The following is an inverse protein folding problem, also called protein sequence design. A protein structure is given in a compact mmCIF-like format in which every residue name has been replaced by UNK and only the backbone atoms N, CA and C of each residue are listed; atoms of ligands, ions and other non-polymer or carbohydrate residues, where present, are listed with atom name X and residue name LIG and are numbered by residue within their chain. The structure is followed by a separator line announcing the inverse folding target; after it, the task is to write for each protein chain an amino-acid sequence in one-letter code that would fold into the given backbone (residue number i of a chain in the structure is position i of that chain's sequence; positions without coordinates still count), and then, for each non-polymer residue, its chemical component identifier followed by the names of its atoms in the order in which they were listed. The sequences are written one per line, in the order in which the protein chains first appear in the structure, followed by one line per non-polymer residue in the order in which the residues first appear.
data_IF_906341271476
#
_entry.id   IF_906341271476
#
_cell.length_a   1.000
_cell.length_b   1.000
_cell.length_c   1.000
_cell.angle_alpha   90.00
_cell.angle_beta   90.00
_cell.angle_gamma   90.00
#
_symmetry.space_group_name_H-M   'P 1'
#
loop_
_entity.id
_entity.type
_entity.pdbx_description
1 polymer ?
#
# COMPACT_ATOMS: atom_id res chain seq x y z
N UNK A 1 19.56 10.17 -1.11
CA UNK A 1 19.76 8.76 -0.52
C UNK A 1 18.75 8.98 0.67
N UNK A 2 17.93 9.01 1.23
CA UNK A 2 16.80 8.57 2.71
C UNK A 2 17.97 7.85 3.89
N UNK A 3 18.35 8.61 4.54
CA UNK A 3 19.13 8.34 5.82
C UNK A 3 18.38 8.02 7.36
N UNK A 4 18.19 6.95 7.93
CA UNK A 4 17.88 6.52 9.06
C UNK A 4 17.44 7.80 9.95
N UNK A 5 18.27 8.40 10.30
CA UNK A 5 18.17 9.78 11.04
C UNK A 5 17.75 11.02 10.24
N UNK A 6 17.83 10.98 9.31
CA UNK A 6 17.10 11.95 8.20
C UNK A 6 15.59 12.62 8.68
N UNK A 7 15.15 13.74 8.85
CA UNK A 7 13.84 14.07 8.75
C UNK A 7 13.69 14.78 7.46
N UNK A 8 12.57 14.73 7.16
CA UNK A 8 12.07 15.35 5.95
C UNK A 8 11.23 16.42 5.98
N UNK A 9 11.57 18.10 5.18
CA UNK A 9 11.06 19.17 5.26
C UNK A 9 9.83 19.11 4.25
N UNK A 10 8.41 18.86 4.65
CA UNK A 10 7.37 19.13 3.80
C UNK A 10 6.68 20.47 3.79
N UNK A 11 7.43 21.39 4.13
CA UNK A 11 6.68 22.59 4.28
C UNK A 11 5.98 23.08 2.94
N UNK A 12 4.79 23.68 3.56
CA UNK A 12 3.51 24.04 2.73
C UNK A 12 3.13 22.97 1.93
N UNK A 13 2.68 21.71 2.31
CA UNK A 13 1.83 20.48 1.67
C UNK A 13 1.01 20.54 2.59
N UNK A 14 -0.52 20.16 2.00
CA UNK A 14 -1.68 20.26 2.42
C UNK A 14 -2.14 18.90 2.86
N UNK A 15 -1.55 17.69 1.72
CA UNK A 15 -2.18 16.59 1.99
C UNK A 15 -0.75 15.53 2.24
N UNK A 16 -0.83 15.14 3.47
CA UNK A 16 0.12 14.00 3.84
C UNK A 16 0.40 12.91 2.71
N UNK A 17 -0.59 12.42 2.08
CA UNK A 17 -0.70 11.13 1.39
C UNK A 17 -1.46 11.20 0.55
N UNK A 18 -1.11 11.28 -0.34
CA UNK A 18 -1.87 10.97 -1.55
C UNK A 18 -1.80 9.37 -2.02
N UNK A 19 -2.54 8.60 -2.31
CA UNK A 19 -2.72 7.04 -2.39
C UNK A 19 -3.43 6.64 -3.98
N UNK A 20 -2.76 6.50 -5.01
CA UNK A 20 -3.29 6.08 -5.95
C UNK A 20 -3.08 4.96 -6.76
N UNK A 21 -4.55 4.25 -6.75
CA UNK A 21 -5.00 3.03 -7.46
C UNK A 21 -6.38 2.71 -7.13
N UNK A 22 -5.70 1.41 -6.98
CA UNK A 22 -7.71 0.26 -6.93
C UNK A 22 -8.61 0.46 -6.07
N UNK A 23 -9.76 1.30 -6.09
CA UNK A 23 -10.83 0.54 -4.86
C UNK A 23 -11.88 -0.27 -5.43
N UNK A 24 -12.05 -1.33 -4.75
CA UNK A 24 -12.21 -2.16 -5.24
C UNK A 24 -13.51 -3.05 -4.07
N UNK A 25 -14.53 -4.34 -4.68
CA UNK A 25 -15.09 -5.29 -3.49
C UNK A 25 -13.86 -6.21 -3.30
N UNK A 26 -13.82 -7.11 -2.53
CA UNK A 26 -13.26 -8.19 -1.56
C UNK A 26 -14.80 -9.35 -1.54
N UNK A 27 -15.11 -10.00 -2.29
CA UNK A 27 -16.36 -11.13 -1.97
C UNK A 27 -15.64 -12.55 -1.45
N UNK A 28 -15.58 -13.02 -0.03
CA UNK A 28 -14.88 -13.99 -0.10
C UNK A 28 -15.99 -14.70 1.11
N UNK A 29 -15.81 -15.75 0.51
CA UNK A 29 -16.57 -17.10 0.87
C UNK A 29 -16.92 -17.57 2.13
N UNK A 30 -18.06 -17.73 2.42
CA UNK A 30 -18.25 -17.86 4.29
C UNK A 30 -17.57 -19.09 5.25
N UNK A 31 -17.58 -20.43 4.02
CA UNK A 31 -16.71 -21.57 4.33
C UNK A 31 -15.27 -21.75 3.95
N UNK A 32 -14.37 -22.68 4.26
CA UNK A 32 -13.49 -23.26 4.15
C UNK A 32 -13.45 -24.09 2.98
N UNK A 33 -12.68 -24.16 1.92
CA UNK A 33 -12.51 -25.45 1.28
C UNK A 33 -13.61 -25.94 0.33
N UNK A 34 -14.24 -25.01 0.20
CA UNK A 34 -15.74 -25.40 -0.28
C UNK A 34 -16.13 -24.90 -1.56
N UNK A 35 -15.76 -25.45 -2.91
CA UNK A 35 -15.87 -25.33 -4.25
C UNK A 35 -17.54 -24.92 -4.61
N UNK A 36 -18.04 -25.69 -3.72
CA UNK A 36 -19.69 -25.65 -3.55
C UNK A 36 -20.11 -24.15 -2.74
N UNK A 37 -19.31 -23.11 -2.28
CA UNK A 37 -19.88 -22.51 -1.95
C UNK A 37 -21.00 -21.18 -2.03
N UNK A 38 -21.97 -21.20 -1.34
CA UNK A 38 -23.12 -20.36 -2.25
C UNK A 38 -23.12 -18.79 -1.68
N UNK A 39 -22.91 -18.67 -0.56
CA UNK A 39 -22.46 -17.85 0.36
C UNK A 39 -21.14 -17.08 0.16
N UNK A 40 -20.92 -15.26 0.19
CA UNK A 40 -19.67 -14.90 0.18
C UNK A 40 -20.80 -13.77 1.18
N UNK A 41 -19.39 -13.28 1.39
CA UNK A 41 -19.26 -11.53 2.80
C UNK A 41 -18.58 -10.65 1.81
N UNK A 42 -19.75 -9.63 1.60
CA UNK A 42 -18.87 -8.43 0.60
C UNK A 42 -17.74 -7.92 2.10
N UNK A 43 -17.08 -7.28 1.30
CA UNK A 43 -16.06 -6.58 2.55
C UNK A 43 -15.47 -5.53 1.11
N UNK A 44 -14.52 -3.99 2.51
CA UNK A 44 -14.55 -3.09 1.45
C UNK A 44 -12.94 -3.32 1.26
N UNK A 45 -12.41 -3.10 -0.09
CA UNK A 45 -10.64 -3.36 -0.33
C UNK A 45 -10.19 -2.53 -1.36
N UNK A 46 -9.04 -2.70 -1.58
CA UNK A 46 -8.06 -2.02 -1.99
C UNK A 46 -6.98 -1.42 -1.38
N UNK A 47 -5.80 -1.36 -1.57
CA UNK A 47 -4.68 -1.36 -0.62
C UNK A 47 -4.45 0.29 -0.44
N UNK A 48 -4.29 1.22 -1.45
CA UNK A 48 -4.60 2.60 -1.58
C UNK A 48 -5.70 3.31 -0.01
N UNK A 49 -7.08 2.54 -0.60
CA UNK A 49 -8.01 3.16 0.27
C UNK A 49 -7.73 2.99 1.74
N UNK A 50 -7.42 1.40 2.01
CA UNK A 50 -6.93 1.15 3.36
C UNK A 50 -5.59 1.87 3.96
N UNK A 51 -4.46 2.24 3.13
CA UNK A 51 -3.49 2.89 3.45
C UNK A 51 -4.21 3.92 3.87
N UNK A 52 -5.18 5.45 2.97
CA UNK A 52 -5.57 6.01 2.95
C UNK A 52 -6.93 6.43 4.61
N UNK A 53 -7.50 5.18 5.04
CA UNK A 53 -8.06 5.45 6.02
C UNK A 53 -7.88 5.11 7.59
N UNK A 54 -6.35 4.18 7.64
CA UNK A 54 -5.32 4.39 8.31
C UNK A 54 -4.60 5.49 8.64
N UNK A 55 -4.54 6.26 7.82
CA UNK A 55 -3.57 7.38 7.75
C UNK A 55 -4.65 8.24 8.58
N UNK A 56 -5.79 8.74 8.35
CA UNK A 56 -6.74 9.42 8.82
C UNK A 56 -7.03 9.04 10.10
N UNK A 57 -7.12 7.80 10.91
CA UNK A 57 -7.39 7.26 12.07
C UNK A 57 -6.12 7.80 12.95
N UNK A 58 -5.29 7.83 12.31
CA UNK A 58 -3.62 8.00 12.74
C UNK A 58 -3.75 9.77 12.99
N UNK A 59 -4.57 10.55 12.42
CA UNK A 59 -4.53 11.69 12.61
C UNK A 59 -3.56 12.54 11.72
N UNK A 60 -3.21 12.00 10.60
CA UNK A 60 -2.88 12.44 9.60
C UNK A 60 -3.68 12.66 8.71
N UNK A 61 -3.10 13.92 7.57
CA UNK A 61 -4.32 13.92 6.22
C UNK A 61 -3.78 13.40 4.85
N UNK A 62 -4.83 11.98 5.14
CA UNK A 62 -5.08 11.20 3.56
C UNK A 62 -6.20 11.31 2.67
N UNK A 63 -5.55 10.94 1.32
CA UNK A 63 -6.71 11.02 0.27
C UNK A 63 -6.09 9.61 -0.74
N UNK A 64 -7.56 9.66 -1.61
CA UNK A 64 -7.15 8.44 -2.63
C UNK A 64 -7.33 9.07 -3.92
N UNK A 65 -6.96 8.64 -5.11
CA UNK A 65 -6.94 8.90 -6.42
C UNK A 65 -7.61 7.45 -6.85
N UNK A 66 -8.75 7.04 -7.42
CA UNK A 66 -9.18 6.35 -7.72
C UNK A 66 -10.43 6.53 -8.58
N UNK A 67 -10.82 4.92 -9.41
CA UNK A 67 -12.00 4.86 -10.18
C UNK A 67 -12.87 3.75 -9.85
N UNK A 68 -14.53 3.73 -9.43
CA UNK A 68 -15.34 3.19 -9.39
C UNK A 68 -16.34 3.07 -10.37
N UNK A 69 -17.41 2.13 -10.36
CA UNK A 69 -18.70 1.93 -11.36
C UNK A 69 -19.48 3.02 -11.00
N UNK A 70 -20.69 3.08 -11.89
CA UNK A 70 -21.63 3.58 -12.02
C UNK A 70 -22.77 2.81 -11.17
N UNK A 71 -22.49 1.99 -10.22
CA UNK A 71 -23.26 0.89 -9.90
C UNK A 71 -23.06 0.67 -7.81
N UNK A 72 -24.38 -0.35 -8.17
CA UNK A 72 -24.81 -0.36 -6.43
C UNK A 72 -22.93 -0.65 -5.63
N UNK A 73 -21.56 -1.30 -5.97
CA UNK A 73 -20.74 -1.75 -4.97
C UNK A 73 -20.12 -0.42 -5.38
N UNK A 74 -20.09 0.44 -6.45
CA UNK A 74 -18.94 1.79 -6.53
C UNK A 74 -19.98 2.71 -5.43
N UNK A 75 -21.54 2.38 -5.28
CA UNK A 75 -21.65 3.19 -4.36
C UNK A 75 -21.19 3.00 -2.59
N UNK A 76 -21.39 1.51 -2.33
CA UNK A 76 -21.12 1.03 -1.29
C UNK A 76 -19.55 1.38 -0.80
N UNK A 77 -18.90 1.58 -2.12
CA UNK A 77 -16.84 2.09 -1.54
C UNK A 77 -17.07 3.17 -1.28
N UNK A 78 -17.45 4.02 -2.15
CA UNK A 78 -17.55 5.51 -1.62
C UNK A 78 -18.58 5.93 -0.30
N UNK A 79 -19.67 5.39 -0.66
CA UNK A 79 -20.38 5.38 1.24
C UNK A 79 -19.77 5.12 2.20
N UNK A 80 -18.57 3.90 2.30
CA UNK A 80 -17.53 3.89 3.05
C UNK A 80 -16.66 4.58 3.71
N UNK A 81 -15.99 4.96 2.26
CA UNK A 81 -15.17 6.53 2.53
C UNK A 81 -15.63 7.67 3.31
N UNK A 82 -16.31 7.87 2.84
CA UNK A 82 -17.72 9.26 3.43
C UNK A 82 -17.65 9.24 4.92
N UNK A 83 -18.44 7.50 5.35
CA UNK A 83 -18.23 7.75 6.55
C UNK A 83 -17.21 7.18 7.20
N UNK A 84 -16.12 7.05 7.15
CA UNK A 84 -14.53 6.76 7.17
C UNK A 84 -14.37 8.42 7.21
N UNK A 85 -14.78 9.51 6.76
CA UNK A 85 -14.07 10.89 6.60
C UNK A 85 -13.02 11.13 5.66
N UNK A 86 -12.84 10.15 4.62
CA UNK A 86 -11.77 10.17 3.28
C UNK A 86 -12.39 11.03 2.60
N UNK A 87 -11.96 12.27 1.95
CA UNK A 87 -12.64 12.45 1.06
C UNK A 87 -12.61 11.89 -0.10
N UNK A 88 -13.64 12.47 -0.96
CA UNK A 88 -13.99 11.35 -2.27
C UNK A 88 -14.15 11.94 -3.77
N UNK A 89 -13.04 13.50 -3.30
CA UNK A 89 -13.68 13.85 -4.59
C UNK A 89 -12.76 13.71 -5.88
N UNK A 90 -11.50 13.27 -4.99
CA UNK A 90 -10.22 12.27 -6.61
C UNK A 90 -11.23 11.07 -6.99
N UNK A 91 -12.41 10.49 -6.50
CA UNK A 91 -12.57 9.12 -7.18
C UNK A 91 -13.69 9.51 -8.73
N UNK A 92 -13.52 9.50 -9.30
CA UNK A 92 -14.06 9.24 -10.64
C UNK A 92 -15.27 8.06 -10.81
N UNK A 93 -16.19 8.09 -11.57
CA UNK A 93 -17.17 7.18 -11.33
C UNK A 93 -17.50 6.69 -12.77
N UNK A 94 -17.25 5.80 -13.15
CA UNK A 94 -16.93 5.38 -14.83
C UNK A 94 -18.00 4.15 -15.27
N UNK A 95 -17.93 4.41 -16.53
CA UNK A 95 -19.44 3.60 -17.54
C UNK A 95 -18.61 1.99 -17.60
N UNK A 96 -17.86 1.54 -16.76
CA UNK A 96 -17.13 0.14 -16.01
C UNK A 96 -17.64 0.03 -15.26
N UNK A 97 -18.05 -1.62 -14.90
CA UNK A 97 -18.42 -2.66 -13.79
C UNK A 97 -17.65 -1.80 -12.82
N UNK A 98 -18.02 -2.07 -11.20
CA UNK A 98 -16.73 -1.78 -10.31
C UNK A 98 -15.92 -3.19 -9.90
N UNK A 99 -14.53 -2.79 -9.95
CA UNK A 99 -13.76 -4.05 -9.73
C UNK A 99 -14.25 -4.88 -8.29
N UNK A 100 -13.99 -6.05 -8.61
CA UNK A 100 -13.84 -7.21 -7.58
C UNK A 100 -13.02 -7.78 -7.56
N UNK A 101 -12.25 -8.37 -5.90
CA UNK A 101 -11.46 -9.63 -5.99
C UNK A 101 -13.20 -11.11 -5.10
N UNK A 102 -13.10 -12.13 -5.96
CA UNK A 102 -13.12 -13.41 -5.56
C UNK A 102 -12.79 -14.04 -4.82
N UNK A 103 -12.70 -14.32 -3.56
CA UNK A 103 -11.91 -15.67 -3.08
C UNK A 103 -12.39 -16.63 -2.40
N UNK A 104 -12.15 -17.79 -2.46
CA UNK A 104 -12.89 -19.26 -1.57
C UNK A 104 -11.98 -18.93 -1.11
N UNK A 105 -12.33 -19.23 0.54
CA UNK A 105 -11.60 -19.49 1.65
C UNK A 105 -10.77 -20.56 1.62
N UNK A 106 -9.67 -20.46 2.07
CA UNK A 106 -9.12 -22.27 2.04
C UNK A 106 -7.83 -22.14 2.90
N UNK A 107 -7.98 -23.35 3.73
CA UNK A 107 -6.96 -23.49 5.05
C UNK A 107 -5.10 -23.13 4.15
N UNK A 108 -4.97 -23.62 2.97
CA UNK A 108 -4.30 -23.09 2.42
C UNK A 108 -3.78 -21.86 1.71
N UNK A 109 -3.26 -21.24 1.15
CA UNK A 109 -2.99 -20.29 0.02
C UNK A 109 -3.96 -19.95 -1.10
N UNK A 110 -5.08 -19.00 -0.94
CA UNK A 110 -6.25 -19.01 -1.39
C UNK A 110 -6.06 -18.63 -2.87
N UNK A 111 -6.24 -18.99 -4.28
CA UNK A 111 -6.46 -18.42 -5.36
C UNK A 111 -7.20 -17.50 -5.13
N UNK A 112 -7.11 -16.08 -5.69
CA UNK A 112 -8.12 -15.29 -5.93
C UNK A 112 -8.64 -15.19 -7.68
N UNK A 113 -9.69 -14.91 -8.03
CA UNK A 113 -10.37 -14.44 -9.07
C UNK A 113 -10.34 -13.07 -9.20
N UNK A 114 -9.86 -12.02 -10.17
CA UNK A 114 -9.62 -10.52 -10.56
C UNK A 114 -10.84 -10.97 -11.45
N UNK A 115 -11.77 -9.67 -10.89
CA UNK A 115 -12.87 -9.22 -11.90
C UNK A 115 -12.37 -7.88 -11.99
N UNK A 116 -11.80 -7.47 -13.11
CA UNK A 116 -11.14 -6.06 -13.23
C UNK A 116 -12.35 -5.51 -14.34
N UNK A 117 -12.09 -4.25 -13.75
CA UNK A 117 -13.51 -2.76 -14.53
C UNK A 117 -13.10 -1.54 -14.20
N UNK A 118 -13.78 -0.96 -13.44
CA UNK A 118 -13.61 0.38 -13.25
C UNK A 118 -11.86 0.62 -12.50
N UNK A 119 -11.46 -0.14 -11.99
CA UNK A 119 -10.03 0.42 -11.30
C UNK A 119 -8.84 0.70 -12.22
N UNK A 120 -8.78 0.38 -13.28
CA UNK A 120 -7.41 0.37 -14.23
C UNK A 120 -8.25 1.95 -15.31
N UNK A 121 -8.90 2.62 -14.92
CA UNK A 121 -9.62 3.71 -16.31
C UNK A 121 -9.09 4.87 -15.32
N UNK A 122 -8.06 4.72 -14.90
CA UNK A 122 -7.48 6.48 -13.98
C UNK A 122 -7.04 6.96 -15.02
N UNK A 123 -7.84 8.18 -15.21
CA UNK A 123 -6.91 9.10 -16.47
C UNK A 123 -6.32 10.37 -15.65
N UNK A 124 -5.15 10.49 -16.23
CA UNK A 124 -4.40 11.76 -15.79
C UNK A 124 -5.15 12.88 -16.28
N UNK A 125 -5.05 13.94 -15.26
CA UNK A 125 -6.29 15.03 -15.47
C UNK A 125 -5.63 16.49 -14.54
N UNK A 126 -5.95 17.56 -14.60
CA UNK A 126 -5.49 18.80 -13.68
C UNK A 126 -5.63 18.82 -12.31
N UNK A 127 -6.84 18.10 -11.83
CA UNK A 127 -7.24 17.60 -10.61
C UNK A 127 -6.23 16.69 -10.24
N UNK A 128 -5.82 15.15 -10.64
CA UNK A 128 -4.73 15.05 -10.18
C UNK A 128 -3.40 15.33 -10.22
N UNK A 129 -2.95 16.38 -11.21
CA UNK A 129 -1.63 17.19 -11.09
C UNK A 129 -2.00 18.23 -9.70
N UNK A 130 -2.69 19.15 -9.44
CA UNK A 130 -2.76 19.98 -8.57
C UNK A 130 -3.00 19.22 -6.99
N UNK A 131 -3.63 17.74 -6.86
CA UNK A 131 -3.66 16.72 -6.17
C UNK A 131 -2.02 17.05 -5.53
N UNK A 132 -1.25 16.48 -6.58
CA UNK A 132 -0.20 16.14 -6.45
C UNK A 132 0.81 17.08 -6.04
N UNK A 133 0.84 18.13 -6.44
CA UNK A 133 1.57 19.59 -5.93
C UNK A 133 1.73 19.87 -4.71
N UNK A 134 0.01 19.19 -3.99
CA UNK A 134 -0.24 19.86 -2.84
C UNK A 134 0.26 18.33 -1.75
N UNK A 135 1.02 17.70 -2.11
CA UNK A 135 1.14 15.91 -1.59
C UNK A 135 2.54 16.46 -1.31
N UNK A 136 2.70 15.69 0.26
CA UNK A 136 4.50 15.35 0.86
C UNK A 136 4.82 14.34 0.43
N UNK A 137 3.63 12.76 0.24
CA UNK A 137 3.90 11.45 0.28
C UNK A 137 3.12 11.13 -1.24
N UNK A 138 3.68 10.22 -2.25
CA UNK A 138 2.42 9.52 -3.67
C UNK A 138 2.91 8.30 -3.34
N UNK A 139 1.62 7.81 -2.86
CA UNK A 139 1.54 5.96 -2.91
C UNK A 139 0.63 5.69 -4.04
N UNK A 140 1.53 3.88 -4.64
CA UNK A 140 0.96 3.44 -5.00
C UNK A 140 1.76 1.70 -4.97
N UNK A 141 0.73 0.94 -5.77
CA UNK A 141 1.03 -0.35 -5.67
C UNK A 141 1.35 -0.96 -7.26
N UNK A 142 1.77 -2.18 -7.48
CA UNK A 142 1.60 -3.26 -8.55
C UNK A 142 0.47 -2.77 -9.13
N UNK A 143 -1.05 -2.72 -8.48
CA UNK A 143 -2.13 -2.99 -9.12
C UNK A 143 -2.32 -1.66 -10.54
N UNK A 144 -2.43 -0.93 -9.61
CA UNK A 144 -2.42 0.56 -11.19
C UNK A 144 -1.59 0.17 -12.39
N UNK A 145 -0.18 -0.27 -11.95
CA UNK A 145 0.46 -0.43 -13.06
C UNK A 145 0.57 -1.46 -13.93
N UNK A 146 -0.35 -2.72 -13.43
CA UNK A 146 -0.54 -3.73 -14.41
C UNK A 146 -1.14 -3.67 -15.48
N UNK A 147 -2.19 -2.19 -15.58
CA UNK A 147 -3.13 -2.15 -16.96
C UNK A 147 -2.34 -0.89 -17.62
N UNK A 148 -2.19 -0.85 -18.74
CA UNK A 148 -1.28 0.20 -19.45
C UNK A 148 -2.33 1.48 -19.47
N UNK A 149 -3.90 1.71 -19.14
CA UNK A 149 -4.46 2.64 -19.08
C UNK A 149 -4.14 3.32 -17.79
N UNK A 150 -3.95 2.90 -17.02
CA UNK A 150 -3.70 3.30 -15.37
C UNK A 150 -2.03 3.65 -14.96
N UNK A 151 -1.45 2.63 -16.05
CA UNK A 151 0.31 2.43 -15.96
C UNK A 151 0.31 4.22 -16.78
N UNK A 152 -0.44 4.81 -17.53
CA UNK A 152 0.36 6.06 -18.11
C UNK A 152 -0.22 6.83 -17.48
N UNK A 153 -0.94 6.57 -16.13
CA UNK A 153 -1.46 7.68 -15.50
C UNK A 153 -0.39 7.88 -14.20
N UNK A 154 -0.20 7.12 -13.36
CA UNK A 154 1.04 6.15 -12.81
C UNK A 154 2.48 7.43 -13.57
N UNK A 155 2.54 6.70 -14.55
CA UNK A 155 4.03 7.21 -14.65
C UNK A 155 4.28 9.04 -14.99
N UNK A 156 3.16 9.57 -15.43
CA UNK A 156 2.77 11.01 -15.60
C UNK A 156 2.61 11.45 -13.88
N UNK A 157 2.19 10.54 -13.10
CA UNK A 157 2.21 11.45 -11.81
C UNK A 157 3.20 11.01 -11.10
N UNK A 158 4.39 9.90 -11.42
CA UNK A 158 5.67 10.13 -10.76
C UNK A 158 6.30 11.33 -11.50
N UNK A 159 6.31 11.62 -12.60
CA UNK A 159 7.03 12.92 -13.06
C UNK A 159 6.65 14.25 -12.50
N UNK A 160 5.41 14.20 -12.15
CA UNK A 160 4.51 15.24 -11.63
C UNK A 160 5.22 15.19 -9.97
N UNK A 161 5.39 14.17 -9.57
CA UNK A 161 5.32 13.80 -7.88
C UNK A 161 6.99 14.43 -7.82
N UNK A 162 7.76 14.18 -8.71
CA UNK A 162 9.65 14.31 -8.71
C UNK A 162 9.26 16.17 -9.04
N UNK A 163 8.85 16.81 -9.98
CA UNK A 163 8.57 18.14 -10.08
C UNK A 163 8.46 19.21 -8.48
N UNK A 164 7.38 18.55 -8.19
CA UNK A 164 7.03 19.03 -6.59
C UNK A 164 7.92 18.13 -5.33
N UNK A 165 8.96 17.61 -5.72
CA UNK A 165 9.75 16.94 -4.18
C UNK A 165 8.74 16.47 -3.57
N UNK A 166 7.74 15.87 -3.90
CA UNK A 166 7.34 14.94 -3.28
C UNK A 166 7.29 13.31 -3.19
N UNK A 167 7.49 12.59 -2.16
CA UNK A 167 8.41 11.41 -1.86
C UNK A 167 6.99 10.32 -2.48
N UNK A 168 8.16 9.22 -3.34
CA UNK A 168 7.30 8.72 -3.98
C UNK A 168 7.44 6.74 -3.39
N UNK A 169 6.63 6.81 -2.49
CA UNK A 169 6.52 5.17 -2.20
C UNK A 169 5.79 3.96 -2.92
N UNK A 170 6.27 2.68 -3.09
CA UNK A 170 6.01 1.60 -3.96
C UNK A 170 5.51 0.48 -3.04
N UNK A 171 4.29 0.14 -3.28
CA UNK A 171 4.75 -1.93 -2.46
C UNK A 171 4.48 -2.76 -4.37
N UNK A 172 5.29 -3.15 -4.23
CA UNK A 172 5.35 -4.19 -5.41
C UNK A 172 4.27 -4.89 -5.50
N UNK A 173 3.63 -6.00 -4.41
CA UNK A 173 2.55 -6.54 -4.09
C UNK A 173 2.61 -7.46 -5.64
N UNK A 174 3.60 -8.15 -5.86
CA UNK A 174 3.74 -8.72 -7.29
C UNK A 174 2.68 -10.09 -7.35
N UNK A 175 2.03 -10.01 -8.76
CA UNK A 175 0.59 -11.42 -8.59
C UNK A 175 0.63 -11.40 -10.27
N UNK A 176 1.60 -12.20 -10.67
CA UNK A 176 1.42 -12.62 -11.85
C UNK A 176 0.08 -12.24 -13.01
N UNK A 177 -1.06 -13.05 -12.42
CA UNK A 177 -2.30 -12.64 -12.89
C UNK A 177 -3.28 -11.50 -12.65
N UNK A 178 -2.90 -10.35 -12.35
CA UNK A 178 -3.40 -9.10 -12.54
C UNK A 178 -2.61 -8.48 -13.76
N UNK A 179 -1.42 -9.01 -14.56
CA UNK A 179 -0.50 -8.55 -15.91
C UNK A 179 -1.43 -8.57 -16.23
N UNK A 180 -1.87 -7.87 -17.73
CA UNK A 180 -2.12 -8.34 -18.92
C UNK A 180 -1.34 -8.99 -19.74
N UNK A 181 -1.84 -10.02 -20.29
CA UNK A 181 -0.94 -11.25 -21.40
C UNK A 181 -0.72 -10.49 -22.42
N UNK A 182 1.13 -11.22 -22.13
CA UNK A 182 2.04 -10.55 -23.21
C UNK A 182 2.82 -9.50 -22.60
N UNK A 183 2.70 -8.58 -21.59
CA UNK A 183 3.66 -8.08 -20.55
C UNK A 183 4.44 -8.67 -19.53
N UNK A 184 5.34 -7.74 -19.56
CA UNK A 184 6.63 -8.85 -18.17
C UNK A 184 6.32 -7.68 -17.00
N UNK A 185 5.59 -8.13 -16.24
CA UNK A 185 5.25 -7.38 -14.91
C UNK A 185 7.09 -7.40 -14.30
N UNK A 186 7.15 -8.15 -14.33
CA UNK A 186 8.84 -8.50 -13.10
C UNK A 186 9.58 -7.31 -13.85
N UNK A 187 9.94 -7.16 -15.67
CA UNK A 187 10.88 -6.19 -15.85
C UNK A 187 10.40 -4.84 -15.94
N UNK A 188 8.92 -5.14 -15.97
CA UNK A 188 8.14 -3.32 -15.71
C UNK A 188 8.98 -2.88 -14.39
N UNK A 189 8.28 -3.80 -13.11
CA UNK A 189 8.84 -3.53 -11.53
C UNK A 189 10.18 -3.34 -11.68
N UNK A 190 10.88 -4.15 -11.97
CA UNK A 190 12.22 -3.72 -11.85
C UNK A 190 12.89 -1.99 -12.75
N UNK A 191 11.96 -1.64 -13.96
CA UNK A 191 12.26 -0.39 -14.30
C UNK A 191 11.63 0.75 -13.61
N UNK A 192 10.78 0.64 -12.90
CA UNK A 192 9.85 1.36 -11.64
C UNK A 192 10.92 1.92 -10.80
N UNK A 193 11.24 0.67 -10.24
CA UNK A 193 12.37 0.81 -8.87
C UNK A 193 12.85 1.90 -8.98
N UNK A 194 13.66 2.53 -10.24
CA UNK A 194 14.11 3.64 -10.41
C UNK A 194 13.99 4.76 -10.30
N UNK A 195 12.45 4.95 -10.38
CA UNK A 195 11.89 5.94 -10.59
C UNK A 195 10.69 6.41 -9.11
N UNK A 196 10.85 5.30 -7.85
CA UNK A 196 10.87 5.69 -7.10
C UNK A 196 11.63 5.71 -5.85
N UNK A 197 11.13 6.44 -4.70
CA UNK A 197 12.42 6.51 -3.60
C UNK A 197 12.08 5.82 -2.04
N UNK A 198 10.90 5.20 -2.11
CA UNK A 198 11.02 4.07 -1.26
C UNK A 198 10.00 2.74 -2.01
N UNK A 199 10.42 1.60 -1.85
CA UNK A 199 9.74 0.23 -1.95
C UNK A 199 9.87 -0.73 -0.88
N UNK A 200 8.67 -1.18 -1.16
CA UNK A 200 8.75 -2.24 0.54
C UNK A 200 8.44 -3.37 -0.06
N UNK A 201 8.79 -4.53 -0.92
CA UNK A 201 8.75 -5.99 -0.75
C UNK A 201 8.44 -7.07 0.50
N UNK A 202 8.01 -7.77 0.35
CA UNK A 202 8.06 -9.09 0.80
C UNK A 202 8.94 -10.27 0.42
N UNK A 203 9.23 -10.61 1.02
CA UNK A 203 10.28 -11.56 0.99
C UNK A 203 9.89 -12.74 -0.46
N UNK A 204 8.35 -12.90 -0.43
CA UNK A 204 7.73 -13.50 -1.61
C UNK A 204 7.68 -13.03 -2.49
N UNK A 205 8.02 -11.30 -2.59
CA UNK A 205 7.44 -10.67 -4.05
C UNK A 205 9.22 -10.32 -4.48
N UNK A 206 9.88 -10.39 -3.75
CA UNK A 206 11.37 -10.17 -3.85
C UNK A 206 11.78 -11.40 -4.66
N UNK A 207 11.42 -12.93 -3.96
CA UNK A 207 12.08 -14.11 -4.63
C UNK A 207 11.18 -14.21 -6.27
N UNK A 208 9.76 -13.77 -6.17
CA UNK A 208 9.10 -13.58 -7.57
C UNK A 208 9.95 -12.78 -8.18
N UNK A 209 10.41 -11.77 -7.81
CA UNK A 209 11.18 -10.80 -8.82
C UNK A 209 12.69 -11.07 -9.34
N UNK A 210 13.23 -11.28 -8.48
CA UNK A 210 14.82 -12.08 -8.70
C UNK A 210 15.08 -13.11 -8.78
N UNK A 211 14.20 -14.50 -8.38
CA UNK A 211 14.58 -15.39 -7.65
C UNK A 211 15.22 -15.49 -6.58
N UNK A 212 15.16 -17.50 -6.18
CA UNK A 212 15.20 -17.37 -4.35
C UNK A 212 16.87 -16.72 -4.39
N UNK A 213 17.23 -16.05 -3.77
CA UNK A 213 18.75 -15.54 -2.74
C UNK A 213 17.88 -14.87 -1.28
N UNK A 214 19.39 -15.01 -0.76
CA UNK A 214 18.92 -13.94 0.74
C UNK A 214 18.57 -12.86 0.09
N UNK A 215 18.17 -12.36 1.53
CA UNK A 215 17.01 -11.10 1.94
C UNK A 215 18.42 -10.19 1.76
N UNK A 216 19.17 -10.27 1.82
CA UNK A 216 20.15 -9.30 2.21
C UNK A 216 21.20 -8.88 0.48
N UNK A 217 20.95 -9.58 -0.43
CA UNK A 217 21.40 -10.18 -1.46
C UNK A 217 20.59 -9.09 -2.75
N UNK A 218 18.67 -9.64 -2.21
CA UNK A 218 17.78 -9.29 -3.01
C UNK A 218 17.84 -7.55 -2.83
N UNK A 219 17.89 -7.14 -1.43
CA UNK A 219 17.71 -5.93 -0.99
C UNK A 219 18.63 -4.91 -2.00
N UNK A 220 20.37 -5.68 -1.77
CA UNK A 220 20.88 -5.32 -2.55
C UNK A 220 20.31 -4.88 -3.94
N UNK A 221 20.03 -5.78 -4.56
CA UNK A 221 19.33 -5.66 -6.29
C UNK A 221 18.15 -4.63 -6.40
N UNK A 222 17.58 -4.05 -5.20
CA UNK A 222 16.40 -3.43 -5.32
C UNK A 222 17.54 -1.65 -5.31
N UNK A 223 18.66 -1.79 -4.50
CA UNK A 223 19.48 -0.71 -4.27
C UNK A 223 19.88 -0.28 -5.88
N UNK A 224 20.68 -1.21 -6.29
CA UNK A 224 21.15 -1.50 -7.49
C UNK A 224 20.28 -0.40 -8.72
N UNK A 225 19.25 -1.09 -8.68
CA UNK A 225 17.98 -0.56 -9.81
C UNK A 225 17.51 0.84 -9.04
N UNK A 226 18.09 1.54 -8.06
CA UNK A 226 17.89 2.60 -7.74
C UNK A 226 17.03 3.20 -6.46
N UNK A 227 16.36 2.41 -5.89
CA UNK A 227 15.48 2.45 -4.91
C UNK A 227 16.43 3.15 -3.60
N UNK A 228 16.14 4.50 -2.93
CA UNK A 228 16.51 4.97 -1.87
C UNK A 228 16.50 4.49 -0.17
N UNK A 229 15.60 3.83 -0.55
CA UNK A 229 14.97 2.98 0.90
C UNK A 229 14.60 1.85 0.57
N UNK A 230 14.72 0.57 0.89
CA UNK A 230 14.14 -0.84 0.49
C UNK A 230 13.61 -1.49 2.18
N UNK A 231 12.72 -1.45 2.45
CA UNK A 231 11.52 -2.14 3.47
C UNK A 231 11.50 -3.54 3.30
N UNK A 232 12.13 -4.68 3.34
CA UNK A 232 12.39 -5.77 2.96
C UNK A 232 11.35 -6.44 4.35
N UNK A 233 10.02 -7.18 4.01
CA UNK A 233 8.88 -7.60 5.32
C UNK A 233 9.56 -9.47 4.85
N UNK A 234 9.87 -9.71 6.14
CA UNK A 234 9.98 -11.49 6.38
C UNK A 234 9.25 -11.92 7.41
N UNK A 235 7.47 -11.85 7.15
CA UNK A 235 6.65 -11.78 7.92
C UNK A 235 6.97 -12.38 9.36
N UNK A 236 7.04 -13.75 10.38
CA UNK A 236 7.46 -13.79 11.41
C UNK A 236 8.59 -13.29 12.05
N UNK A 237 9.64 -13.24 10.97
CA UNK A 237 10.97 -13.14 11.34
C UNK A 237 11.32 -11.25 11.09
N UNK A 238 10.65 -10.57 11.24
CA UNK A 238 10.00 -9.36 11.28
C UNK A 238 10.46 -8.39 10.22
N UNK A 239 12.09 -7.63 9.86
CA UNK A 239 12.28 -7.08 8.62
C UNK A 239 13.64 -6.37 8.70
N UNK A 240 13.77 -6.48 7.14
CA UNK A 240 15.46 -5.55 6.98
C UNK A 240 14.89 -4.31 5.92
N UNK A 241 15.62 -3.56 6.94
CA UNK A 241 15.44 -2.04 6.03
C UNK A 241 17.07 -1.54 5.41
N UNK A 242 17.13 -1.08 4.35
CA UNK A 242 18.34 -0.85 3.86
C UNK A 242 18.29 0.60 3.49
N UNK A 243 19.06 1.98 3.51
CA UNK A 243 19.16 3.37 3.10
C UNK A 243 20.42 3.19 2.03
N UNK A 244 20.96 1.83 1.05
CA UNK A 244 22.06 2.08 0.69
C UNK A 244 23.39 1.97 0.89
N UNK A 245 23.10 2.32 2.46
CA UNK A 245 25.08 2.64 3.11
C UNK A 245 24.65 1.87 4.60
N UNK A 246 23.73 1.10 4.85
CA UNK A 246 23.45 0.88 6.21
C UNK A 246 22.49 0.01 6.37
N UNK A 247 22.18 -1.28 7.01
CA UNK A 247 21.12 -2.06 6.91
C UNK A 247 20.84 -1.82 8.33
N UNK A 248 19.36 -2.14 9.43
CA UNK A 248 19.04 -2.22 10.10
C UNK A 248 17.91 -3.75 10.23
N UNK A 249 18.10 -4.26 11.03
CA UNK A 249 16.91 -5.82 11.54
C UNK A 249 15.78 -4.91 12.31
N UNK A 250 14.58 -5.29 11.91
CA UNK A 250 13.68 -5.00 12.87
C UNK A 250 13.02 -6.46 13.16
N UNK A 251 12.91 -7.02 14.63
CA UNK A 251 12.09 -7.59 15.05
C UNK A 251 10.71 -7.58 14.82
N UNK A 252 10.24 -8.87 14.99
CA UNK A 252 8.47 -8.75 14.66
C UNK A 252 7.46 -8.25 16.02
N UNK A 253 7.09 -7.04 16.42
CA UNK A 253 6.23 -6.71 17.47
C UNK A 253 5.33 -7.58 17.78
N UNK A 254 4.79 -8.22 16.82
CA UNK A 254 3.30 -8.86 17.02
C UNK A 254 3.24 -10.12 18.04
N UNK A 255 2.83 -9.85 19.15
CA UNK A 255 2.21 -10.89 19.65
C UNK A 255 0.99 -11.84 19.97
N UNK A 256 0.07 -11.52 18.94
CA UNK A 256 -0.55 -12.21 18.54
C UNK A 256 -1.14 -12.13 17.22
N UNK A 257 -1.16 -12.98 16.47
CA UNK A 257 -1.82 -13.05 14.81
C UNK A 257 -3.40 -13.49 14.69
N UNK A 258 -4.27 -12.93 14.52
CA UNK A 258 -5.42 -12.97 13.97
C UNK A 258 -5.63 -13.52 12.48
N UNK A 259 -4.99 -12.31 11.73
CA UNK A 259 -5.14 -12.33 10.37
C UNK A 259 -4.11 -10.93 10.02
N UNK A 260 -3.83 -11.82 8.74
CA UNK A 260 -2.57 -10.84 7.90
C UNK A 260 -2.41 -10.01 7.04
N UNK A 261 -3.94 -10.30 6.50
CA UNK A 261 -4.83 -9.17 5.78
C UNK A 261 -4.89 -7.61 6.00
N UNK A 262 -4.14 -6.60 4.73
CA UNK A 262 -3.93 -5.33 5.25
C UNK A 262 -2.48 -5.10 6.34
N UNK A 263 -1.73 -6.13 6.74
CA UNK A 263 -0.54 -6.16 7.37
C UNK A 263 0.10 -5.23 7.29
N UNK A 264 0.48 -4.99 5.84
CA UNK A 264 1.60 -3.84 4.67
C UNK A 264 0.60 -2.67 4.84
N UNK A 265 -0.36 -3.04 4.41
CA UNK A 265 -1.23 -1.37 4.19
C UNK A 265 -1.00 -0.74 5.89
N UNK A 266 -1.05 -1.10 6.72
CA UNK A 266 -1.19 -1.09 7.88
C UNK A 266 0.04 -0.10 8.22
N UNK A 267 1.43 -1.00 8.14
CA UNK A 267 2.44 -0.13 8.14
C UNK A 267 3.07 0.78 7.70
N UNK A 268 2.77 0.70 6.13
CA UNK A 268 2.95 1.65 5.26
C UNK A 268 1.66 3.14 5.95
N UNK A 269 1.19 2.81 6.68
CA UNK A 269 -0.21 3.66 7.15
C UNK A 269 0.32 4.70 8.13
N UNK A 270 1.28 4.01 9.06
CA UNK A 270 1.88 3.79 10.73
C UNK A 270 3.33 4.70 9.82
N UNK A 271 3.76 4.37 9.05
CA UNK A 271 5.73 4.61 8.42
C UNK A 271 5.36 6.46 7.46
N UNK A 272 4.38 6.53 6.61
CA UNK A 272 3.98 7.81 6.21
C UNK A 272 3.32 8.74 7.41
N UNK A 273 2.46 8.21 8.43
CA UNK A 273 2.00 9.51 9.52
C UNK A 273 3.42 9.62 9.83
N UNK A 274 4.33 8.91 10.17
CA UNK A 274 5.73 9.30 10.92
C UNK A 274 6.31 10.33 10.50
N UNK A 275 6.31 10.19 9.52
CA UNK A 275 7.30 11.22 8.32
C UNK A 275 6.66 12.55 7.87
N UNK A 276 5.42 12.11 7.57
CA UNK A 276 5.11 13.54 7.28
C UNK A 276 4.61 14.53 8.97
N UNK A 277 4.78 14.16 9.98
CA UNK A 277 4.87 14.51 11.33
C UNK A 277 6.14 14.95 11.58
N UNK A 278 7.34 14.52 11.07
CA UNK A 278 8.37 14.99 11.02
C UNK A 278 9.37 14.51 12.10
N UNK A 279 8.54 12.79 11.96
CA UNK A 279 10.03 11.96 12.73
C UNK A 279 10.94 11.90 11.53
N UNK A 280 12.00 11.20 12.02
CA UNK A 280 12.81 10.98 11.16
C UNK A 280 12.69 9.43 10.77
N UNK A 281 13.52 8.79 9.52
CA UNK A 281 12.90 7.56 9.12
C UNK A 281 12.90 6.75 9.94
N UNK A 282 13.93 6.55 11.09
CA UNK A 282 14.29 5.16 11.95
C UNK A 282 12.68 5.27 12.78
N UNK A 283 12.48 6.21 12.82
CA UNK A 283 11.28 6.09 14.16
C UNK A 283 10.18 6.12 13.56
N UNK A 284 9.72 6.56 11.71
CA UNK A 284 8.53 6.30 11.59
C UNK A 284 8.67 4.91 10.97
N UNK A 285 9.71 4.32 10.77
CA UNK A 285 9.49 2.75 10.71
C UNK A 285 9.48 1.87 11.50
N UNK A 286 9.55 2.32 12.83
CA UNK A 286 9.37 1.57 14.23
C UNK A 286 7.50 1.93 14.58
N UNK A 287 7.27 3.09 13.93
CA UNK A 287 5.67 3.61 14.01
C UNK A 287 4.93 2.73 13.32
N UNK A 288 5.77 2.42 11.76
CA UNK A 288 5.48 1.43 10.70
C UNK A 288 4.81 0.09 11.40
N UNK A 289 5.79 -0.48 11.97
CA UNK A 289 6.22 -2.01 12.55
C UNK A 289 4.84 -1.87 14.06
N UNK A 290 4.55 -0.76 14.49
CA UNK A 290 3.97 -0.92 15.42
C UNK A 290 2.14 -0.96 15.53
N UNK A 291 2.33 -0.34 14.30
CA UNK A 291 0.82 0.08 13.53
C UNK A 291 0.20 -1.71 12.90
N UNK A 292 1.10 -2.16 12.27
CA UNK A 292 1.28 -3.14 11.71
C UNK A 292 0.99 -4.38 12.87
N UNK A 293 1.55 -4.29 13.50
CA UNK A 293 1.50 -5.42 14.59
C UNK A 293 0.48 -5.39 15.69
N UNK A 294 -0.46 -3.87 15.52
CA UNK A 294 -1.43 -3.67 16.38
C UNK A 294 -2.43 -4.21 15.28
N UNK A 295 -2.34 -4.20 14.54
CA UNK A 295 -3.82 -4.42 13.08
C UNK A 295 -3.32 -6.14 13.17
N UNK A 296 -2.72 -7.01 13.06
CA UNK A 296 -2.54 -7.83 13.29
C UNK A 296 -3.71 -8.78 14.06
N UNK A 297 -3.87 -8.36 15.41
CA UNK A 297 -4.80 -8.72 16.52
C UNK A 297 -6.07 -8.54 15.94
N UNK A 298 -6.67 -8.45 14.97
CA UNK A 298 -8.10 -8.01 13.85
C UNK A 298 -8.17 -8.63 12.65
N UNK A 299 -9.38 -9.24 12.33
CA UNK A 299 -9.76 -9.63 10.77
C UNK A 299 -10.15 -8.73 10.10
N UNK A 300 -9.64 -8.73 8.90
CA UNK A 300 -10.16 -8.05 7.98
C UNK A 300 -8.54 -6.64 7.41
N UNK A 301 -8.22 -6.04 6.64
CA UNK A 301 -7.68 -5.31 6.04
C UNK A 301 -7.93 -3.93 6.98
N UNK A 302 -8.64 -3.48 7.43
CA UNK A 302 -8.93 -2.07 8.35
C UNK A 302 -9.23 -2.77 9.86
N UNK A 303 -8.24 -2.18 10.63
CA UNK A 303 -8.58 -2.46 12.20
C UNK A 303 -8.98 -0.81 12.47
N UNK A 304 -9.43 -1.07 14.04
CA UNK A 304 -9.65 0.05 15.09
C UNK A 304 -8.51 0.49 15.78
N UNK A 305 -7.56 1.14 14.29
CA UNK A 305 -6.43 1.86 14.73
C UNK A 305 -7.01 2.64 15.99
N UNK A 306 -6.20 2.85 17.14
CA UNK A 306 -6.13 3.96 18.29
C UNK A 306 -4.97 5.31 17.57
N UNK A 307 -5.43 5.90 18.91
CA UNK A 307 -4.15 7.63 18.56
C UNK A 307 -2.71 6.74 18.56
N UNK A 308 -1.93 7.55 18.27
CA UNK A 308 -0.37 7.43 17.47
C UNK A 308 0.03 7.21 19.17
N UNK A 309 -0.55 8.35 19.84
CA UNK A 309 0.24 8.30 21.72
C UNK A 309 -0.18 6.96 21.96
N UNK A 310 -1.23 6.05 21.74
CA UNK A 310 -1.82 4.44 22.59
C UNK A 310 -0.78 3.65 22.05
N UNK A 311 -0.75 3.85 20.61
CA UNK A 311 -0.08 2.46 19.90
C UNK A 311 1.81 2.88 20.36
N UNK A 312 2.04 3.48 20.60
CA UNK A 312 3.41 4.08 20.82
C UNK A 312 3.43 3.53 22.68
N UNK A 313 2.07 3.81 23.24
CA UNK A 313 2.26 3.27 24.68
C UNK A 313 2.57 2.05 24.80
N UNK A 314 1.30 1.43 24.22
CA UNK A 314 1.30 -0.89 24.09
C UNK A 314 2.90 -0.81 23.22
N UNK A 315 3.80 -0.37 22.26
CA UNK A 315 4.79 -0.79 21.92
C UNK A 315 6.38 0.06 22.60
N UNK A 316 6.51 0.46 23.17
CA UNK A 316 7.10 1.38 23.81
C UNK A 316 7.93 0.53 24.72
N UNK A 317 6.64 0.01 25.85
CA UNK A 317 7.67 -0.92 26.74
C UNK A 317 8.57 -2.14 26.10
N UNK A 318 9.83 -1.92 25.55
CA UNK A 318 10.73 -2.62 25.72
C UNK A 318 11.21 -3.65 24.27
N UNK A 319 11.01 -2.30 23.46
CA UNK A 319 11.24 -3.04 21.97
C UNK A 319 12.09 -2.19 21.05
N UNK A 320 12.87 -1.06 21.47
CA UNK A 320 13.75 -0.06 20.89
C UNK A 320 15.17 0.44 21.69
#
# INVERSE_FOLDING_TARGET
MLKFDDTLDFSKKEIDVFAIGELLVDMISTEYDDLNASTYSKYFGGSPANIAMNISRLGANATIFSCVGKDNLGDFLINHLKNSQINTEYISRVDYPTSMVLVTKSKNTPIPIFYRGADYNLEYNSILEEAISKSKIIHFSCWPISQEKSRNTIEKAIVEARKNNAIIGFDPNYHEMIWEKGHDGIEYIKNIVSKVDIIKPSEVDAERIFGADTPENQIAKFITLGAKLVIMTLGKDGAIVSDGTEIIKFETLATEVVDTTGAGDAFWSGFYTGLAKGNTIKKSLELGFAVSAFKLKFVGAIAPLPSIDEIEKIYKKGAF
#
